data_IF_604769567292
#
_entry.id   IF_604769567292
#
_cell.length_a   1.000
_cell.length_b   1.000
_cell.length_c   1.000
_cell.angle_alpha   90.00
_cell.angle_beta   90.00
_cell.angle_gamma   90.00
#
_symmetry.space_group_name_H-M   'P 1'
#
loop_
_entity.id
_entity.type
_entity.pdbx_description
1 polymer ?
#
# COMPACT_ATOMS: atom_id res chain seq x y z
N UNK A 1 21.92 -25.30 5.10
CA UNK A 1 21.58 -24.21 4.86
C UNK A 1 21.28 -24.70 3.21
N UNK A 2 21.97 -25.03 2.81
CA UNK A 2 21.86 -25.40 0.63
C UNK A 2 20.34 -26.52 0.58
N UNK A 3 20.22 -26.64 1.43
CA UNK A 3 18.83 -27.77 1.41
C UNK A 3 17.28 -26.85 1.37
N UNK A 4 17.64 -25.65 2.26
CA UNK A 4 16.77 -24.83 2.42
C UNK A 4 16.31 -23.74 0.77
N UNK A 5 17.39 -23.36 0.65
CA UNK A 5 17.76 -22.57 -0.70
C UNK A 5 17.31 -23.36 -1.87
N UNK A 6 17.75 -24.81 -1.91
CA UNK A 6 17.22 -25.34 -2.92
C UNK A 6 15.54 -25.58 -3.15
N UNK A 7 15.25 -26.10 -1.41
CA UNK A 7 13.57 -26.34 -1.92
C UNK A 7 12.79 -24.89 -1.84
N UNK A 8 13.27 -23.47 -1.27
CA UNK A 8 13.02 -22.44 -1.68
C UNK A 8 12.81 -22.13 -3.31
N UNK A 9 14.41 -22.44 -4.12
CA UNK A 9 13.53 -22.28 -5.05
C UNK A 9 12.91 -23.48 -5.78
N UNK A 10 12.85 -24.71 -5.25
CA UNK A 10 11.88 -25.21 -5.92
C UNK A 10 10.19 -25.05 -5.80
N UNK A 11 9.95 -24.63 -4.41
CA UNK A 11 8.24 -23.90 -4.26
C UNK A 11 8.31 -22.89 -5.16
N UNK A 12 9.40 -21.74 -5.81
CA UNK A 12 9.59 -21.10 -6.29
C UNK A 12 9.15 -21.01 -7.72
N UNK A 13 9.65 -22.56 -8.31
CA UNK A 13 9.85 -22.75 -9.73
C UNK A 13 10.79 -22.21 -10.26
N UNK A 14 12.12 -22.13 -9.89
CA UNK A 14 13.26 -20.99 -10.25
C UNK A 14 14.07 -22.46 -10.39
N UNK A 15 15.05 -22.00 -11.67
CA UNK A 15 16.03 -22.56 -12.24
C UNK A 15 16.75 -22.02 -12.22
N UNK A 16 17.87 -22.03 -11.47
CA UNK A 16 19.16 -20.80 -11.05
C UNK A 16 20.24 -22.23 -11.57
N UNK A 17 21.32 -21.37 -12.38
CA UNK A 17 22.39 -21.81 -12.86
C UNK A 17 23.63 -21.56 -11.69
N UNK A 18 24.66 -22.96 -11.70
CA UNK A 18 25.72 -23.23 -10.13
C UNK A 18 26.34 -21.78 -9.79
N UNK A 19 26.29 -20.58 -10.82
CA UNK A 19 27.06 -19.05 -10.40
C UNK A 19 25.88 -18.32 -10.08
N UNK A 20 24.73 -18.67 -10.14
CA UNK A 20 23.34 -17.82 -9.63
C UNK A 20 23.20 -18.13 -8.29
N UNK A 21 23.12 -19.51 -8.11
CA UNK A 21 22.98 -19.84 -6.81
C UNK A 21 23.44 -19.36 -5.88
N UNK A 22 25.20 -19.60 -5.62
CA UNK A 22 25.81 -18.71 -4.79
C UNK A 22 25.84 -17.46 -4.41
N UNK A 23 25.58 -16.39 -5.63
CA UNK A 23 25.17 -15.14 -5.53
C UNK A 23 24.13 -14.62 -4.87
N UNK A 24 22.99 -15.85 -5.16
CA UNK A 24 21.67 -16.43 -4.35
C UNK A 24 21.42 -16.38 -3.29
N UNK A 25 22.66 -17.30 -2.78
CA UNK A 25 22.61 -17.83 -0.99
C UNK A 25 23.43 -16.58 -0.55
N UNK A 26 24.20 -15.81 -1.07
CA UNK A 26 24.89 -14.60 -0.44
C UNK A 26 23.74 -13.23 -0.13
N UNK A 27 23.10 -13.03 -1.36
CA UNK A 27 21.90 -11.93 -1.32
C UNK A 27 20.98 -12.39 -0.53
N UNK A 28 20.60 -13.40 -0.49
CA UNK A 28 19.33 -14.30 0.58
C UNK A 28 20.14 -14.31 2.37
N UNK A 29 21.05 -14.60 2.68
CA UNK A 29 21.61 -14.25 3.98
C UNK A 29 21.47 -12.92 4.07
N UNK A 30 21.85 -12.33 3.31
CA UNK A 30 22.11 -10.88 3.59
C UNK A 30 20.42 -10.23 4.24
N UNK A 31 19.38 -10.17 3.51
CA UNK A 31 18.42 -9.94 3.51
C UNK A 31 17.83 -11.01 5.00
N UNK A 32 18.36 -11.68 4.82
CA UNK A 32 17.58 -12.37 6.17
C UNK A 32 18.51 -12.06 7.50
N UNK A 33 19.39 -11.50 7.33
CA UNK A 33 19.91 -10.80 8.73
C UNK A 33 19.36 -9.23 8.46
N UNK A 34 19.03 -8.58 7.96
CA UNK A 34 18.36 -7.17 7.72
C UNK A 34 17.25 -7.37 7.72
N UNK A 35 16.31 -8.65 8.08
CA UNK A 35 15.23 -8.80 8.44
C UNK A 35 14.60 -8.75 10.18
N UNK A 36 15.74 -10.10 10.52
CA UNK A 36 16.18 -10.67 11.74
C UNK A 36 16.03 -9.52 12.20
N UNK A 37 17.39 -8.22 12.65
CA UNK A 37 17.77 -6.78 13.23
C UNK A 37 16.36 -6.09 12.70
N UNK A 38 15.45 -5.58 12.16
CA UNK A 38 13.81 -5.36 12.07
C UNK A 38 13.39 -6.01 12.88
N UNK A 39 13.04 -7.37 13.22
CA UNK A 39 12.14 -7.85 14.05
C UNK A 39 13.05 -7.84 15.14
N UNK A 40 14.08 -7.34 15.79
CA UNK A 40 14.27 -7.21 16.91
C UNK A 40 13.88 -5.79 17.33
N UNK A 41 14.10 -4.93 16.17
CA UNK A 41 13.50 -3.82 16.80
C UNK A 41 11.99 -3.27 16.94
N UNK A 42 11.20 -4.02 16.63
CA UNK A 42 9.81 -4.39 16.74
C UNK A 42 8.71 -4.67 18.35
N UNK A 43 10.11 -5.75 18.77
CA UNK A 43 9.53 -6.21 19.76
C UNK A 43 9.12 -5.45 21.06
N UNK A 44 9.15 -3.63 21.09
CA UNK A 44 9.19 -2.95 21.52
C UNK A 44 7.56 -2.43 21.20
N UNK A 45 7.37 -2.54 20.22
CA UNK A 45 6.06 -1.40 19.37
C UNK A 45 5.26 -2.12 18.71
N UNK A 46 3.71 -3.08 18.94
CA UNK A 46 2.45 -2.82 18.15
C UNK A 46 1.08 -3.65 19.15
N UNK A 47 0.58 -2.37 20.28
CA UNK A 47 -0.92 -2.78 19.48
C UNK A 47 -1.51 -2.41 18.11
N UNK A 48 -1.49 -3.96 17.82
CA UNK A 48 -1.86 -3.53 16.36
C UNK A 48 -3.47 -3.06 16.23
N UNK A 49 -4.07 -1.92 15.91
CA UNK A 49 -5.32 -1.11 16.16
C UNK A 49 -6.41 -2.76 15.45
N UNK A 50 -7.33 -3.15 15.69
CA UNK A 50 -8.07 -3.77 15.43
C UNK A 50 -8.89 -3.03 14.15
N UNK A 51 -8.67 -3.73 12.43
CA UNK A 51 -9.20 -3.73 11.98
C UNK A 51 -11.03 -4.05 11.85
N UNK A 52 -11.78 -3.10 12.38
CA UNK A 52 -12.99 -3.73 12.00
C UNK A 52 -13.44 -3.59 10.76
N UNK A 53 -13.44 -4.48 10.08
CA UNK A 53 -14.37 -4.71 8.46
C UNK A 53 -14.75 -3.99 8.68
N UNK A 54 -15.39 -2.92 7.53
CA UNK A 54 -16.72 -2.07 7.11
C UNK A 54 -17.74 -2.96 6.56
N UNK A 55 -18.25 -3.55 7.22
CA UNK A 55 -19.41 -4.34 6.24
C UNK A 55 -20.73 -3.35 5.07
N UNK A 56 -19.80 -3.83 4.04
CA UNK A 56 -20.73 -2.97 2.29
C UNK A 56 -22.16 -2.96 2.89
N UNK A 57 -22.64 -1.69 3.00
CA UNK A 57 -23.79 -1.25 2.60
C UNK A 57 -24.17 -1.52 1.26
N UNK A 58 -25.37 -2.35 1.08
CA UNK A 58 -25.91 -2.39 -0.23
C UNK A 58 -26.32 -0.90 -0.65
N UNK A 59 -25.45 -0.68 -1.87
CA UNK A 59 -25.96 0.75 -2.25
C UNK A 59 -26.97 1.18 -2.09
N UNK A 60 -27.12 1.93 -1.51
CA UNK A 60 -28.62 3.23 -1.33
C UNK A 60 -28.97 2.81 -3.27
N UNK A 61 -30.82 2.58 -2.45
CA UNK A 61 -31.49 2.04 -4.32
C UNK A 61 -30.80 3.53 -5.52
N UNK A 62 -30.62 3.17 -6.22
CA UNK A 62 -30.01 4.39 -7.35
C UNK A 62 -31.08 5.03 -8.08
N UNK A 63 -31.87 5.28 -7.62
CA UNK A 63 -33.15 6.12 -7.72
C UNK A 63 -33.00 7.20 -7.82
N UNK A 64 -33.21 7.94 -8.55
CA UNK A 64 -32.58 9.42 -9.25
C UNK A 64 -33.82 10.04 -7.87
N UNK A 65 -33.14 11.49 -7.50
CA UNK A 65 -34.00 12.12 -6.54
C UNK A 65 -35.40 12.66 -6.94
N UNK A 66 -36.26 12.73 -7.01
CA UNK A 66 -37.37 13.14 -7.57
C UNK A 66 -37.63 14.61 -7.10
N UNK A 67 -37.27 14.71 -6.00
CA UNK A 67 -37.43 16.36 -5.26
C UNK A 67 -36.64 17.23 -5.76
N UNK A 68 -36.87 18.15 -6.44
CA UNK A 68 -36.05 19.23 -6.68
C UNK A 68 -35.00 19.97 -5.47
N UNK A 69 -33.80 20.35 -5.85
CA UNK A 69 -33.00 20.60 -4.97
C UNK A 69 -33.18 21.99 -4.76
N UNK A 70 -34.09 22.42 -3.34
CA UNK A 70 -34.71 23.71 -3.10
C UNK A 70 -33.40 24.12 -2.85
N UNK A 71 -32.13 25.21 -3.21
CA UNK A 71 -31.47 25.49 -2.14
C UNK A 71 -30.74 26.28 -3.39
N UNK A 72 -30.14 27.74 -2.88
CA UNK A 72 -29.47 28.86 -4.13
C UNK A 72 -28.05 28.03 -4.39
N UNK A 73 -27.62 27.67 -5.71
CA UNK A 73 -26.68 27.05 -6.20
C UNK A 73 -25.72 28.53 -5.92
N UNK A 74 -24.54 28.64 -5.50
CA UNK A 74 -23.98 29.90 -5.04
C UNK A 74 -23.43 30.16 -6.71
N UNK A 75 -24.38 31.69 -7.19
CA UNK A 75 -23.82 31.80 -8.46
C UNK A 75 -22.22 32.46 -8.89
N UNK A 76 -21.85 32.37 -9.79
CA UNK A 76 -20.64 31.81 -10.49
C UNK A 76 -19.28 31.14 -9.52
N UNK A 77 -19.29 29.79 -9.93
CA UNK A 77 -17.92 29.14 -10.44
C UNK A 77 -17.02 29.97 -11.68
N UNK A 78 -16.37 30.98 -11.30
CA UNK A 78 -14.94 31.32 -12.47
C UNK A 78 -14.16 30.18 -12.38
N UNK A 79 -14.11 29.36 -13.20
CA UNK A 79 -13.40 28.36 -13.21
C UNK A 79 -11.81 29.05 -13.39
N UNK A 80 -11.04 29.36 -11.74
CA UNK A 80 -10.04 29.55 -11.88
C UNK A 80 -8.89 28.49 -12.18
N UNK A 81 -8.29 28.98 -13.03
CA UNK A 81 -7.32 28.10 -13.65
C UNK A 81 -6.20 27.44 -12.65
N UNK A 82 -5.96 26.85 -12.18
CA UNK A 82 -4.46 25.68 -11.71
C UNK A 82 -3.26 26.72 -11.88
N UNK A 83 -3.57 27.75 -11.23
CA UNK A 83 -2.50 29.05 -12.11
C UNK A 83 -2.36 30.25 -10.84
N UNK A 84 -3.64 30.78 -10.80
CA UNK A 84 -4.03 31.84 -10.03
C UNK A 84 -3.65 32.47 -8.80
N UNK A 85 -2.73 31.10 -8.26
CA UNK A 85 -2.48 31.13 -6.40
C UNK A 85 -0.64 31.80 -6.62
N UNK A 86 -0.46 33.06 -7.33
CA UNK A 86 0.72 34.24 -6.65
C UNK A 86 0.36 35.33 -6.20
N UNK A 87 0.95 35.59 -5.27
CA UNK A 87 1.45 36.53 -4.71
C UNK A 87 0.12 37.51 -3.89
N UNK A 88 -0.02 37.57 -2.55
CA UNK A 88 -0.71 38.66 -1.49
C UNK A 88 0.01 38.05 -0.30
N UNK A 89 0.83 38.91 0.31
CA UNK A 89 1.03 39.04 1.46
C UNK A 89 -0.17 40.06 1.96
N UNK A 90 -0.54 39.09 3.48
CA UNK A 90 -1.34 39.38 4.76
C UNK A 90 -1.90 38.84 5.31
#
# INVERSE_FOLDING_TARGET
MEDLLDHLCQLARLELSPGEREEFARKFADLVKFVDAIKELRDESREVPLQVPKERMDTAPDKPRVEPCEGEVPRSYRAGHIGDLEEGEV
#
